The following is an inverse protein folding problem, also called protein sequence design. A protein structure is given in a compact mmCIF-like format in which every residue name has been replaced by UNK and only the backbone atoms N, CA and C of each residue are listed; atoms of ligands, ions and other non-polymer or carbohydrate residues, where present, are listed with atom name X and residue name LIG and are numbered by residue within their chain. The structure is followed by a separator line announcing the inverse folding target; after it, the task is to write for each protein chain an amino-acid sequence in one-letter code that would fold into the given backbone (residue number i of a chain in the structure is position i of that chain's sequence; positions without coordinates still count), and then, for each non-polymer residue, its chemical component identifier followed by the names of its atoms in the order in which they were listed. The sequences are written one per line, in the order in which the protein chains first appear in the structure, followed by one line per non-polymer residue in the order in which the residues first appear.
data_IF_508790575572
#
_entry.id   IF_508790575572
#
_cell.length_a   1.000
_cell.length_b   1.000
_cell.length_c   1.000
_cell.angle_alpha   90.00
_cell.angle_beta   90.00
_cell.angle_gamma   90.00
#
_symmetry.space_group_name_H-M   'P 1'
#
loop_
_entity.id
_entity.type
_entity.pdbx_description
1 polymer ?
#
# COMPACT_ATOMS: atom_id res chain seq x y z
N UNK A 1 -43.10 -35.18 -31.36
CA UNK A 1 -42.09 -34.58 -31.69
C UNK A 1 -41.38 -33.58 -30.13
N UNK A 2 -40.27 -34.48 -30.22
CA UNK A 2 -39.51 -33.96 -29.04
C UNK A 2 -38.82 -32.37 -29.40
N UNK A 3 -39.58 -31.75 -28.09
CA UNK A 3 -38.76 -30.08 -28.55
C UNK A 3 -37.47 -30.36 -28.67
N UNK A 4 -36.56 -29.54 -29.55
CA UNK A 4 -34.88 -29.79 -29.24
C UNK A 4 -34.66 -28.36 -28.22
N UNK A 5 -33.76 -28.81 -27.35
CA UNK A 5 -33.37 -28.22 -26.16
C UNK A 5 -32.79 -26.63 -26.88
N UNK A 6 -33.64 -25.60 -26.29
CA UNK A 6 -32.93 -24.32 -26.32
C UNK A 6 -31.73 -24.00 -26.17
N UNK A 7 -31.21 -24.56 -25.35
CA UNK A 7 -29.68 -23.91 -24.99
C UNK A 7 -29.07 -25.55 -24.59
N UNK A 8 -27.79 -25.42 -25.03
CA UNK A 8 -26.71 -26.86 -24.82
C UNK A 8 -25.52 -25.75 -24.36
N UNK A 9 -25.14 -26.10 -22.71
CA UNK A 9 -24.21 -25.74 -22.18
C UNK A 9 -23.01 -26.65 -21.88
N UNK A 10 -21.72 -26.93 -22.45
CA UNK A 10 -20.84 -27.98 -22.12
C UNK A 10 -19.48 -27.18 -20.97
N UNK A 11 -19.81 -27.43 -19.74
CA UNK A 11 -18.71 -27.17 -18.86
C UNK A 11 -17.57 -28.47 -18.50
N UNK A 12 -16.49 -27.60 -18.53
CA UNK A 12 -15.23 -27.85 -18.07
C UNK A 12 -15.27 -27.41 -16.54
N UNK A 13 -15.20 -27.79 -15.43
CA UNK A 13 -14.77 -27.44 -14.25
C UNK A 13 -16.08 -27.50 -13.16
N UNK A 14 -15.64 -27.00 -12.26
CA UNK A 14 -16.51 -26.96 -10.59
C UNK A 14 -17.75 -25.40 -11.39
N UNK A 15 -18.81 -25.58 -11.58
CA UNK A 15 -19.97 -24.57 -11.32
C UNK A 15 -20.54 -24.79 -10.03
N UNK A 16 -20.64 -23.52 -9.56
CA UNK A 16 -21.38 -22.98 -7.95
C UNK A 16 -23.31 -22.51 -8.54
N UNK A 17 -23.23 -21.79 -8.99
CA UNK A 17 -24.44 -21.43 -9.28
C UNK A 17 -24.60 -21.26 -10.86
N UNK A 18 -25.74 -21.77 -11.17
CA UNK A 18 -25.90 -21.22 -12.86
C UNK A 18 -27.55 -21.18 -13.53
N UNK A 19 -27.50 -20.22 -14.10
CA UNK A 19 -29.20 -20.11 -14.73
C UNK A 19 -29.01 -19.98 -16.21
N UNK A 20 -29.58 -20.25 -16.99
CA UNK A 20 -29.55 -20.62 -18.34
C UNK A 20 -31.21 -20.33 -18.92
N UNK A 21 -31.78 -19.40 -19.76
CA UNK A 21 -32.84 -19.62 -20.49
C UNK A 21 -33.74 -18.35 -19.90
N UNK A 22 -34.68 -17.96 -20.40
CA UNK A 22 -35.99 -17.24 -19.72
C UNK A 22 -36.25 -17.17 -18.61
N UNK A 23 -36.16 -16.45 -17.75
CA UNK A 23 -37.30 -16.69 -16.23
C UNK A 23 -35.97 -17.30 -15.71
N UNK A 24 -34.75 -17.97 -15.97
CA UNK A 24 -34.19 -18.94 -14.81
C UNK A 24 -34.05 -18.01 -13.88
N UNK A 25 -34.31 -19.13 -12.42
CA UNK A 25 -33.83 -18.69 -11.10
C UNK A 25 -32.98 -19.34 -11.04
N UNK A 26 -31.89 -18.88 -10.09
CA UNK A 26 -30.40 -19.54 -9.51
C UNK A 26 -31.51 -20.20 -8.21
N UNK A 27 -31.15 -21.74 -8.45
CA UNK A 27 -31.35 -22.20 -6.91
C UNK A 27 -29.98 -23.13 -6.77
N UNK A 28 -29.00 -22.73 -5.64
CA UNK A 28 -27.86 -23.20 -5.35
C UNK A 28 -28.59 -24.56 -4.13
N UNK A 29 -28.30 -25.78 -4.95
CA UNK A 29 -28.80 -27.14 -4.48
C UNK A 29 -27.62 -28.18 -3.81
N UNK A 30 -26.26 -27.06 -3.79
CA UNK A 30 -24.80 -27.99 -3.46
C UNK A 30 -24.84 -27.44 -1.79
N UNK A 31 -23.80 -28.19 -0.74
CA UNK A 31 -23.32 -27.76 0.13
C UNK A 31 -22.34 -26.32 -0.25
N UNK A 32 -22.90 -25.24 0.77
CA UNK A 32 -21.90 -24.35 0.04
C UNK A 32 -20.61 -24.80 0.77
N UNK A 33 -19.73 -24.62 0.07
CA UNK A 33 -18.35 -25.24 0.63
C UNK A 33 -17.71 -23.91 1.26
N UNK A 34 -17.56 -23.94 1.88
CA UNK A 34 -17.36 -22.37 3.33
C UNK A 34 -16.22 -22.05 1.85
N UNK A 35 -16.82 -21.04 1.20
CA UNK A 35 -15.72 -19.91 0.78
C UNK A 35 -14.26 -19.79 0.96
N UNK A 36 -13.59 -19.97 0.14
CA UNK A 36 -11.74 -19.88 1.10
C UNK A 36 -11.96 -18.55 1.57
N UNK A 37 -11.52 -17.99 3.05
CA UNK A 37 -11.78 -17.36 3.76
C UNK A 37 -10.66 -15.87 2.81
N UNK A 38 -11.40 -14.78 2.55
CA UNK A 38 -11.07 -13.82 2.30
C UNK A 38 -9.73 -13.13 2.51
N UNK A 39 -8.38 -13.22 1.49
CA UNK A 39 -7.22 -12.86 2.38
C UNK A 39 -6.71 -11.75 1.26
N UNK A 40 -7.21 -10.12 1.77
CA UNK A 40 -7.38 -9.19 0.99
C UNK A 40 -6.20 -8.15 1.41
N UNK A 41 -4.95 -8.86 2.53
CA UNK A 41 -3.84 -8.17 2.33
C UNK A 41 -3.15 -7.97 1.38
N UNK A 42 -2.65 -6.69 0.98
CA UNK A 42 -1.90 -6.99 -0.22
C UNK A 42 -0.35 -7.63 -0.10
N UNK A 43 0.29 -8.17 -0.90
CA UNK A 43 1.27 -8.92 -0.56
C UNK A 43 2.44 -7.77 -0.09
N UNK A 44 3.63 -8.34 0.86
CA UNK A 44 4.57 -7.87 1.42
C UNK A 44 5.34 -7.05 0.22
N UNK A 45 6.56 -6.55 0.15
CA UNK A 45 7.73 -6.42 -0.09
C UNK A 45 8.17 -7.65 -0.83
N UNK A 46 9.09 -7.64 -1.85
CA UNK A 46 9.31 -8.94 -2.46
C UNK A 46 10.68 -9.32 -1.37
N UNK A 47 11.24 -8.15 -1.35
CA UNK A 47 12.42 -7.82 -0.31
C UNK A 47 11.89 -8.70 1.05
N UNK A 48 10.81 -8.42 1.44
CA UNK A 48 10.49 -8.75 2.96
C UNK A 48 10.47 -7.71 3.37
N UNK A 49 10.24 -7.91 5.08
CA UNK A 49 10.82 -6.65 5.95
C UNK A 49 12.13 -6.72 6.80
N UNK A 50 12.84 -5.44 6.57
CA UNK A 50 13.79 -5.65 7.08
C UNK A 50 13.55 -4.84 8.56
N UNK A 51 14.02 -5.06 9.84
CA UNK A 51 14.36 -4.19 11.21
C UNK A 51 12.94 -4.20 11.76
N UNK A 52 12.18 -4.72 11.92
CA UNK A 52 10.73 -4.45 11.72
C UNK A 52 10.18 -5.50 12.78
N UNK A 53 10.66 -6.53 13.62
CA UNK A 53 10.18 -7.53 14.17
C UNK A 53 9.67 -7.28 15.68
N UNK A 54 10.35 -6.43 16.07
CA UNK A 54 9.90 -5.74 17.40
C UNK A 54 8.54 -4.99 16.94
N UNK A 55 8.53 -4.23 16.12
CA UNK A 55 7.16 -3.00 15.56
C UNK A 55 5.99 -4.68 15.46
N UNK A 56 6.39 -5.44 14.50
CA UNK A 56 5.36 -6.82 14.61
C UNK A 56 4.98 -7.70 16.05
N UNK A 57 6.46 -7.77 16.61
CA UNK A 57 5.83 -8.58 17.91
C UNK A 57 5.03 -7.62 18.80
N UNK A 58 5.17 -6.22 18.55
CA UNK A 58 4.44 -4.99 19.92
C UNK A 58 3.15 -4.97 19.21
N UNK A 59 3.01 -5.00 18.23
CA UNK A 59 1.34 -5.15 17.29
C UNK A 59 0.24 -6.56 17.52
N UNK A 60 0.96 -7.97 17.23
CA UNK A 60 0.70 -8.87 17.87
C UNK A 60 0.30 -8.60 19.59
N UNK A 61 1.33 -8.33 20.42
CA UNK A 61 0.95 -8.10 21.66
C UNK A 61 -0.59 -6.92 22.02
N UNK A 62 -0.43 -6.02 21.31
CA UNK A 62 -1.55 -5.06 21.43
C UNK A 62 -2.52 -6.03 20.45
N UNK A 63 -2.81 -6.67 19.80
CA UNK A 63 -4.20 -7.47 18.82
C UNK A 63 -4.15 -8.31 19.71
N UNK A 64 -3.47 -8.98 20.88
CA UNK A 64 -3.66 -9.82 21.50
C UNK A 64 -4.09 -11.13 21.32
N UNK A 65 -3.37 -11.32 19.50
CA UNK A 65 -3.31 -12.57 18.97
C UNK A 65 -2.75 -13.61 19.37
N UNK A 66 -1.80 -13.52 20.61
CA UNK A 66 -1.19 -15.05 21.17
C UNK A 66 -2.48 -15.71 22.50
N UNK A 67 -3.89 -14.79 22.70
CA UNK A 67 -4.58 -15.41 23.50
C UNK A 67 -6.30 -15.58 22.36
N UNK A 68 -6.34 -16.63 22.42
CA UNK A 68 -7.77 -16.76 21.44
C UNK A 68 -8.85 -16.79 21.82
N UNK A 69 -9.04 -16.53 23.23
CA UNK A 69 -10.13 -16.27 23.91
C UNK A 69 -10.84 -15.09 24.23
N UNK A 70 -9.95 -14.18 23.88
CA UNK A 70 -9.47 -12.95 24.08
C UNK A 70 -10.70 -12.30 23.44
N UNK A 71 -11.80 -11.64 23.51
CA UNK A 71 -12.94 -11.10 23.48
C UNK A 71 -13.24 -9.24 23.40
N UNK A 72 -13.76 -8.71 22.47
CA UNK A 72 -14.25 -7.03 22.74
C UNK A 72 -12.99 -6.56 22.85
N UNK A 73 -11.47 -6.73 22.01
CA UNK A 73 -10.22 -6.65 21.83
C UNK A 73 -10.23 -4.86 21.31
N UNK A 74 -10.02 -4.05 21.91
CA UNK A 74 -10.51 -2.29 21.15
C UNK A 74 -9.22 -2.52 20.21
N UNK A 75 -9.52 -1.63 18.66
CA UNK A 75 -8.64 -1.25 18.23
C UNK A 75 -7.30 -1.14 18.34
N UNK A 76 -6.27 -1.39 17.19
CA UNK A 76 -4.45 -0.59 17.65
C UNK A 76 -4.50 0.24 16.23
N UNK A 77 -3.65 1.29 16.48
CA UNK A 77 -3.69 1.91 15.32
C UNK A 77 -2.18 1.91 15.42
N UNK A 78 -1.64 2.39 14.40
CA UNK A 78 0.05 2.26 13.86
C UNK A 78 -0.32 3.29 13.74
N UNK A 79 0.73 4.98 13.83
CA UNK A 79 0.96 5.82 13.43
C UNK A 79 2.60 6.10 13.04
N UNK A 80 2.59 7.35 12.42
CA UNK A 80 3.86 7.69 11.91
C UNK A 80 3.90 8.14 10.49
N UNK A 81 5.44 9.02 10.21
CA UNK A 81 5.39 9.75 8.70
C UNK A 81 5.39 8.81 7.51
N UNK A 82 5.05 9.94 6.29
CA UNK A 82 4.04 9.30 5.23
C UNK A 82 6.02 8.77 4.95
N UNK A 83 5.95 7.36 4.25
CA UNK A 83 6.69 6.41 3.50
C UNK A 83 7.42 5.91 4.92
N UNK A 84 7.40 6.08 6.02
CA UNK A 84 8.08 4.94 7.53
C UNK A 84 7.70 3.17 7.09
N UNK A 85 6.87 2.85 6.24
CA UNK A 85 6.19 1.83 6.11
C UNK A 85 4.69 1.21 7.19
N UNK A 86 4.34 2.17 7.39
CA UNK A 86 2.83 1.51 8.45
C UNK A 86 2.24 0.50 7.62
N UNK A 87 2.19 0.95 6.02
CA UNK A 87 1.03 0.07 5.38
C UNK A 87 1.94 -1.53 5.02
N UNK A 88 3.25 -1.23 5.09
CA UNK A 88 4.13 -2.80 4.82
C UNK A 88 4.23 -3.32 6.07
N UNK A 89 4.37 -2.28 7.00
CA UNK A 89 3.41 -3.44 8.23
C UNK A 89 2.72 -4.56 8.87
N UNK A 90 1.74 -3.46 8.23
CA UNK A 90 0.34 -4.22 8.43
C UNK A 90 0.23 -5.17 7.52
N UNK A 91 0.70 -4.75 6.17
CA UNK A 91 0.67 -6.07 5.47
C UNK A 91 1.28 -7.28 5.86
N UNK A 92 2.62 -7.10 6.27
CA UNK A 92 3.07 -8.44 6.91
C UNK A 92 2.15 -8.95 7.79
N UNK A 93 1.91 -8.18 8.82
CA UNK A 93 1.03 -8.49 9.44
C UNK A 93 -0.10 -9.64 9.19
N UNK A 94 -0.82 -9.27 8.26
CA UNK A 94 -1.37 -10.08 7.90
C UNK A 94 -1.69 -11.03 6.54
N UNK A 95 -0.26 -11.33 6.42
CA UNK A 95 0.53 -12.62 5.86
C UNK A 95 1.26 -13.01 6.85
N UNK A 96 1.15 -13.08 7.73
CA UNK A 96 1.90 -14.12 8.54
C UNK A 96 1.36 -15.36 8.41
N UNK A 97 2.36 -16.82 8.32
CA UNK A 97 1.33 -17.88 8.28
C UNK A 97 0.82 -18.44 9.48
N UNK A 98 0.85 -17.84 10.16
CA UNK A 98 -0.16 -18.09 11.56
C UNK A 98 -2.13 -18.13 11.47
N UNK A 99 -2.25 -16.63 10.50
CA UNK A 99 -3.31 -15.50 10.26
C UNK A 99 -4.43 -16.62 9.79
N UNK A 100 -3.86 -17.59 9.01
CA UNK A 100 -5.67 -18.36 8.38
C UNK A 100 -6.16 -19.30 10.20
N UNK A 101 -5.19 -19.96 10.87
CA UNK A 101 -5.59 -20.20 12.11
C UNK A 101 -6.13 -19.37 13.07
N UNK A 102 -5.45 -18.23 13.40
CA UNK A 102 -6.33 -16.73 14.11
C UNK A 102 -7.38 -16.94 13.82
N UNK A 103 -7.90 -16.17 12.02
CA UNK A 103 -8.59 -15.64 11.89
C UNK A 103 -9.14 -16.42 10.77
N UNK A 104 -10.41 -17.77 10.94
CA UNK A 104 -10.53 -18.17 9.60
C UNK A 104 -11.52 -18.30 8.56
N UNK A 105 -12.21 -16.70 8.90
CA UNK A 105 -13.03 -16.09 8.47
C UNK A 105 -12.29 -14.99 7.81
N UNK A 106 -11.11 -14.90 8.01
CA UNK A 106 -10.20 -14.01 6.77
C UNK A 106 -9.48 -12.99 7.09
N UNK A 107 -8.79 -12.09 6.33
CA UNK A 107 -8.47 -10.90 6.22
C UNK A 107 -8.72 -9.90 5.66
N UNK A 108 -9.63 -8.77 6.13
CA UNK A 108 -10.26 -7.75 5.77
C UNK A 108 -9.40 -6.29 5.10
N UNK A 109 -9.55 -5.66 4.46
CA UNK A 109 -8.34 -4.95 4.17
C UNK A 109 -9.19 -3.48 3.53
N UNK A 110 -9.07 -2.60 4.15
CA UNK A 110 -9.62 -1.18 3.27
C UNK A 110 -8.26 -0.07 2.98
N UNK A 111 -8.18 0.40 2.31
CA UNK A 111 -7.26 1.39 2.17
C UNK A 111 -7.96 2.87 1.84
N UNK A 112 -7.91 3.84 2.55
CA UNK A 112 -9.13 4.95 2.33
C UNK A 112 -8.27 5.97 1.81
N UNK A 113 -7.47 6.06 2.09
CA UNK A 113 -6.40 7.79 1.29
C UNK A 113 -7.62 8.78 1.94
N UNK A 114 -6.84 10.17 1.33
CA UNK A 114 -7.51 11.36 1.99
C UNK A 114 -9.28 11.37 0.96
N UNK A 115 -9.70 11.10 0.12
CA UNK A 115 -10.61 11.24 -0.35
C UNK A 115 -11.61 9.41 -0.50
N UNK A 116 -11.85 8.64 0.25
CA UNK A 116 -12.79 7.47 0.19
C UNK A 116 -14.18 7.53 -0.40
N UNK A 117 -14.05 6.32 -1.24
CA UNK A 117 -15.08 6.17 -1.89
C UNK A 117 -15.58 5.36 -0.98
N UNK A 118 -16.61 5.44 0.55
CA UNK A 118 -16.77 4.77 1.55
C UNK A 118 -17.85 3.29 1.23
N UNK A 119 -18.56 3.79 -0.29
CA UNK A 119 -19.67 2.81 -0.12
C UNK A 119 -18.43 1.73 -0.90
N UNK A 120 -17.98 1.98 -2.20
CA UNK A 120 -17.13 0.85 -2.76
C UNK A 120 -16.70 0.01 -1.78
N UNK A 121 -15.45 0.43 -1.25
CA UNK A 121 -15.01 -0.10 -0.16
C UNK A 121 -15.46 -0.85 0.89
N UNK A 122 -16.84 -0.28 1.61
CA UNK A 122 -18.09 -1.20 2.06
C UNK A 122 -18.56 -2.58 1.30
N UNK A 123 -18.42 -1.92 -0.15
CA UNK A 123 -19.43 -3.25 -0.92
C UNK A 123 -18.00 -4.28 -1.22
N UNK A 124 -16.56 -3.87 -1.05
CA UNK A 124 -15.64 -4.66 -1.01
C UNK A 124 -15.38 -6.27 -0.53
N UNK A 125 -15.75 -5.16 1.67
CA UNK A 125 -15.87 -5.98 2.60
C UNK A 125 -17.52 -7.14 2.22
N UNK A 126 -18.39 -6.50 1.89
CA UNK A 126 -19.53 -7.31 1.94
C UNK A 126 -18.91 -8.30 0.87
N UNK A 127 -18.80 -8.09 -0.40
CA UNK A 127 -18.34 -9.01 -1.03
C UNK A 127 -17.70 -10.61 -1.07
N UNK A 128 -16.46 -10.07 -0.17
CA UNK A 128 -15.31 -10.70 0.58
C UNK A 128 -15.80 -11.75 1.39
N UNK A 129 -17.27 -11.37 2.35
CA UNK A 129 -17.98 -11.78 3.78
C UNK A 129 -19.24 -12.21 2.66
N UNK A 130 -19.09 -12.49 1.42
CA UNK A 130 -20.11 -13.52 0.84
C UNK A 130 -22.23 -12.54 1.39
N UNK A 131 -22.02 -11.17 1.52
CA UNK A 131 -22.70 -10.16 1.84
C UNK A 131 -22.78 -9.46 0.78
N UNK A 132 -24.58 -9.40 0.15
CA UNK A 132 -24.65 -8.24 -0.96
C UNK A 132 -25.20 -6.95 0.11
N UNK A 133 -24.92 -6.02 0.03
CA UNK A 133 -24.60 -4.43 0.60
C UNK A 133 -25.92 -3.65 -0.61
N UNK A 134 -25.87 -4.16 -1.57
CA UNK A 134 -26.74 -3.47 -2.95
C UNK A 134 -27.75 -3.14 -2.41
N UNK A 135 -29.09 -3.56 -1.31
CA UNK A 135 -30.14 -3.44 -0.72
C UNK A 135 -30.12 -2.22 0.15
N UNK A 136 -28.84 -1.49 1.09
CA UNK A 136 -28.79 -0.82 1.76
C UNK A 136 -28.72 0.40 1.16
N UNK A 137 -29.38 1.71 2.17
CA UNK A 137 -29.89 2.80 1.98
C UNK A 137 -28.44 3.75 1.66
N UNK A 138 -27.43 3.35 2.87
CA UNK A 138 -26.29 4.37 2.63
C UNK A 138 -25.05 3.53 3.26
N UNK A 139 -24.47 4.36 3.48
CA UNK A 139 -22.59 4.08 4.12
C UNK A 139 -23.46 3.77 5.96
N UNK A 140 -23.96 3.96 6.51
CA UNK A 140 -24.29 3.55 8.02
C UNK A 140 -24.88 2.31 7.84
N UNK A 141 -25.90 2.52 6.92
CA UNK A 141 -26.75 1.13 6.77
C UNK A 141 -25.40 -0.37 6.51
N UNK A 142 -24.73 0.23 5.31
CA UNK A 142 -23.82 -1.03 5.13
C UNK A 142 -22.86 -0.89 6.23
N UNK A 143 -22.05 -0.63 6.76
CA UNK A 143 -21.59 -0.34 7.98
C UNK A 143 -22.22 -1.20 9.52
N UNK A 144 -23.56 -0.99 9.72
CA UNK A 144 -24.74 -1.85 10.58
C UNK A 144 -25.01 -3.26 10.37
N UNK A 145 -24.84 -3.54 9.03
CA UNK A 145 -24.97 -4.70 8.28
C UNK A 145 -23.90 -5.54 8.25
N UNK A 146 -22.84 -4.70 7.79
CA UNK A 146 -21.31 -5.34 8.34
C UNK A 146 -21.04 -5.96 9.42
N UNK A 147 -21.04 -4.90 10.70
CA UNK A 147 -21.54 -5.11 11.82
C UNK A 147 -22.02 -6.23 12.67
N UNK A 148 -22.99 -6.29 12.11
CA UNK A 148 -24.02 -7.70 12.60
C UNK A 148 -23.47 -9.20 12.12
N UNK A 149 -22.99 -9.12 10.23
CA UNK A 149 -22.05 -10.06 10.02
C UNK A 149 -20.74 -10.69 10.89
N UNK A 150 -20.16 -9.42 11.41
CA UNK A 150 -18.93 -9.66 11.82
C UNK A 150 -19.03 -10.15 13.44
N UNK A 151 -19.93 -10.02 13.80
CA UNK A 151 -20.40 -10.55 15.51
C UNK A 151 -20.41 -11.60 15.30
N UNK A 152 -19.92 -12.54 14.54
CA UNK A 152 -20.41 -14.04 14.76
C UNK A 152 -19.07 -14.41 14.14
N UNK A 153 -18.15 -13.58 13.60
CA UNK A 153 -16.88 -14.06 12.77
C UNK A 153 -15.53 -13.94 13.70
N UNK A 154 -14.73 -14.47 13.03
CA UNK A 154 -13.42 -14.39 12.99
C UNK A 154 -12.15 -14.21 12.67
N UNK A 155 -12.27 -12.29 12.41
CA UNK A 155 -11.61 -12.10 11.04
C UNK A 155 -10.38 -11.06 11.42
N UNK A 156 -9.53 -10.52 10.70
CA UNK A 156 -8.96 -9.33 11.25
C UNK A 156 -9.31 -8.43 10.30
N UNK A 157 -9.47 -7.12 10.79
CA UNK A 157 -9.64 -5.80 10.28
C UNK A 157 -8.96 -4.98 9.68
N UNK A 158 -7.98 -4.79 8.77
CA UNK A 158 -6.85 -3.86 8.69
C UNK A 158 -7.51 -2.64 7.77
N UNK A 159 -7.36 -1.43 8.69
CA UNK A 159 -7.81 -0.16 7.81
C UNK A 159 -7.04 0.79 7.91
N UNK A 160 -6.24 0.76 6.66
CA UNK A 160 -4.90 1.87 5.66
C UNK A 160 -5.31 3.02 5.29
N UNK A 161 -4.02 4.06 5.72
CA UNK A 161 -4.37 5.19 5.75
C UNK A 161 -5.63 6.08 5.51
N UNK A 162 -5.55 6.04 7.01
CA UNK A 162 -7.20 6.89 7.36
C UNK A 162 -6.58 8.04 7.64
N UNK A 163 -7.27 9.20 6.97
CA UNK A 163 -6.98 10.77 6.90
C UNK A 163 -7.85 11.37 8.20
N UNK A 164 -9.03 10.53 7.91
CA UNK A 164 -10.09 11.40 8.75
C UNK A 164 -10.85 9.53 10.01
N UNK A 165 -11.04 10.34 10.67
CA UNK A 165 -11.57 9.49 12.66
C UNK A 165 -13.16 9.25 11.75
N UNK A 166 -13.94 10.24 11.22
CA UNK A 166 -14.76 9.95 10.43
C UNK A 166 -15.03 8.76 9.64
N UNK A 167 -14.55 8.98 8.79
CA UNK A 167 -13.89 7.97 7.64
C UNK A 167 -13.76 6.47 8.15
N UNK A 168 -12.98 6.28 8.98
CA UNK A 168 -12.43 5.16 9.82
C UNK A 168 -13.14 4.47 10.53
N UNK A 169 -14.21 5.34 11.52
CA UNK A 169 -15.28 4.85 12.00
C UNK A 169 -16.31 3.82 10.76
N UNK A 170 -16.64 3.80 9.87
CA UNK A 170 -17.46 2.89 9.39
C UNK A 170 -16.90 1.38 9.05
N UNK A 171 -15.32 1.47 9.36
CA UNK A 171 -14.43 -0.01 9.53
C UNK A 171 -14.82 -0.72 10.77
N UNK A 172 -14.42 0.43 11.62
CA UNK A 172 -14.69 -0.22 13.08
C UNK A 172 -15.70 -1.05 13.40
N UNK A 173 -16.09 -1.88 12.69
CA UNK A 173 -17.08 -2.86 13.15
C UNK A 173 -17.08 -4.39 13.65
N UNK A 174 -15.90 -4.53 14.06
CA UNK A 174 -15.29 -6.01 14.53
C UNK A 174 -16.52 -6.47 15.31
N UNK A 175 -16.26 -7.68 15.42
CA UNK A 175 -17.58 -8.36 16.52
C UNK A 175 -16.44 -8.93 17.58
N UNK A 176 -16.84 -9.44 18.61
CA UNK A 176 -16.04 -9.82 19.53
C UNK A 176 -14.71 -10.57 19.09
N UNK A 177 -15.00 -11.24 18.61
CA UNK A 177 -13.74 -12.07 18.42
C UNK A 177 -12.79 -11.88 17.02
N UNK A 178 -13.12 -10.66 16.88
CA UNK A 178 -12.36 -10.02 15.59
C UNK A 178 -11.27 -9.09 16.04
N UNK A 179 -10.43 -8.36 14.78
CA UNK A 179 -9.67 -7.31 15.44
C UNK A 179 -9.19 -6.54 14.42
N UNK A 180 -8.83 -5.21 14.98
CA UNK A 180 -8.62 -4.28 13.91
C UNK A 180 -7.94 -3.40 13.89
N UNK A 181 -6.79 -3.65 13.08
CA UNK A 181 -5.36 -2.67 13.02
C UNK A 181 -5.83 -1.28 12.36
N UNK A 182 -5.59 -0.71 12.33
CA UNK A 182 -5.36 1.04 11.44
C UNK A 182 -4.38 1.48 10.98
N UNK A 183 -3.73 2.35 10.03
CA UNK A 183 -3.02 2.95 10.14
C UNK A 183 -2.91 4.47 9.67
N UNK A 184 -2.44 5.29 10.18
CA UNK A 184 -2.64 6.91 9.97
C UNK A 184 -1.31 7.67 10.13
N UNK A 185 -1.31 9.05 9.25
CA UNK A 185 -0.22 9.57 9.61
C UNK A 185 -0.62 10.85 10.68
N UNK A 186 -2.20 10.82 10.71
CA UNK A 186 -2.26 11.79 11.53
C UNK A 186 -2.96 11.29 13.00
N UNK A 187 -2.43 11.96 14.15
CA UNK A 187 -1.88 11.53 15.21
C UNK A 187 -3.54 11.77 16.24
N UNK A 188 -4.11 12.73 15.77
CA UNK A 188 -5.38 12.88 16.60
C UNK A 188 -6.65 12.07 16.01
N UNK A 189 -6.46 11.34 14.69
CA UNK A 189 -7.18 10.23 14.23
C UNK A 189 -7.00 8.96 14.88
N UNK A 190 -5.69 8.65 14.86
CA UNK A 190 -4.98 7.47 15.74
C UNK A 190 -6.00 7.67 17.07
N UNK A 191 -5.81 8.45 17.76
CA UNK A 191 -5.86 8.38 19.00
C UNK A 191 -7.70 8.80 19.32
N UNK A 192 -8.82 9.26 17.91
CA UNK A 192 -10.22 8.94 17.81
C UNK A 192 -10.23 7.37 18.13
N UNK A 193 -9.69 6.71 16.69
CA UNK A 193 -9.98 5.26 16.39
C UNK A 193 -9.61 4.35 17.59
N UNK A 194 -8.17 4.37 18.27
CA UNK A 194 -7.82 3.81 19.51
C UNK A 194 -7.33 4.37 20.31
N UNK A 195 -7.45 4.15 21.55
CA UNK A 195 -6.73 4.56 22.59
C UNK A 195 -4.90 4.80 22.78
N UNK A 196 -4.47 6.03 23.18
CA UNK A 196 -3.07 5.96 23.33
C UNK A 196 -2.47 4.90 24.03
N UNK A 197 -2.63 4.29 24.22
CA UNK A 197 -1.86 2.96 24.85
C UNK A 197 -2.26 1.56 23.63
N UNK A 198 -3.03 1.62 22.90
CA UNK A 198 -3.41 1.03 21.99
C UNK A 198 -2.71 1.54 20.37
N UNK A 199 -1.76 2.56 20.84
CA UNK A 199 -1.66 3.49 19.55
C UNK A 199 0.27 2.98 19.07
N UNK A 200 0.87 2.32 18.24
CA UNK A 200 2.01 2.33 18.31
C UNK A 200 2.60 3.15 17.06
N UNK A 201 3.09 4.03 17.84
CA UNK A 201 4.31 4.93 16.80
C UNK A 201 5.31 4.18 15.82
N UNK A 202 4.87 3.99 14.57
CA UNK A 202 6.06 3.43 13.89
C UNK A 202 7.41 4.51 13.35
N UNK A 203 8.58 4.52 14.12
CA UNK A 203 9.71 5.04 13.70
C UNK A 203 10.60 4.97 12.93
N UNK A 204 12.10 5.44 12.10
CA UNK A 204 12.80 4.77 11.37
C UNK A 204 13.24 4.03 11.54
N UNK A 205 14.03 3.02 10.42
CA UNK A 205 14.79 2.16 10.80
C UNK A 205 15.79 2.48 11.52
N UNK A 206 16.47 0.89 12.51
CA UNK A 206 17.66 1.32 13.23
C UNK A 206 19.09 1.32 12.26
N UNK A 207 19.87 2.15 12.45
CA UNK A 207 21.11 2.03 11.53
C UNK A 207 21.61 0.59 10.80
N UNK A 208 20.90 -0.38 11.37
CA UNK A 208 22.12 -1.47 11.23
C UNK A 208 20.70 -2.22 9.76
N UNK A 209 19.22 -2.14 10.10
CA UNK A 209 18.20 -2.16 9.41
C UNK A 209 18.51 -1.30 8.56
N UNK A 210 18.99 -0.02 7.85
CA UNK A 210 18.75 1.07 6.74
C UNK A 210 20.10 0.25 6.42
N UNK A 211 20.86 0.09 6.93
CA UNK A 211 22.35 -0.24 5.55
C UNK A 211 22.18 -1.47 5.34
N UNK A 212 21.30 -2.51 6.38
CA UNK A 212 20.55 -3.92 5.05
C UNK A 212 19.95 -3.78 4.01
N UNK A 213 18.81 -3.07 4.22
CA UNK A 213 18.27 -2.41 3.13
C UNK A 213 18.62 -1.95 1.70
N UNK A 214 19.75 -1.29 2.81
CA UNK A 214 20.66 -0.74 1.20
C UNK A 214 21.22 -1.47 0.26
N UNK A 215 21.89 -2.73 1.43
CA UNK A 215 23.01 -4.18 0.58
C UNK A 215 21.83 -4.59 -0.07
N UNK A 216 20.67 -4.80 0.20
CA UNK A 216 19.81 -6.08 -0.04
C UNK A 216 19.40 -5.22 -1.56
N UNK A 217 19.44 -3.93 -1.96
CA UNK A 217 18.62 -2.99 -3.34
C UNK A 217 19.78 -3.11 -4.02
N UNK A 218 20.98 -2.59 -3.59
CA UNK A 218 22.41 -2.07 -4.02
C UNK A 218 23.70 -2.61 -3.63
N UNK A 219 23.69 -4.26 -3.38
CA UNK A 219 24.77 -5.05 -2.60
C UNK A 219 25.97 -4.47 -3.21
N UNK A 220 26.61 -4.01 -4.41
CA UNK A 220 27.61 -3.73 -4.76
C UNK A 220 28.83 -2.27 -4.25
N UNK A 221 26.78 -1.31 -4.39
CA UNK A 221 27.51 -0.19 -3.79
C UNK A 221 28.05 0.45 -2.66
N UNK A 222 27.15 -1.09 -1.76
CA UNK A 222 27.76 -1.27 -0.06
C UNK A 222 28.87 -1.66 -0.26
N UNK A 223 29.01 -2.54 -1.39
CA UNK A 223 30.33 -3.71 -1.16
C UNK A 223 31.53 -2.38 -1.27
N UNK A 224 31.31 -1.77 -2.30
CA UNK A 224 32.17 -0.77 -3.10
C UNK A 224 32.76 0.56 -2.20
N UNK A 225 31.74 0.90 -1.05
CA UNK A 225 32.27 1.93 0.07
C UNK A 225 30.95 2.13 0.60
N UNK A 226 30.74 0.66 2.04
CA UNK A 226 30.22 0.65 3.37
C UNK A 226 30.00 2.02 3.89
N UNK A 227 31.36 2.85 4.29
CA UNK A 227 31.30 4.13 4.79
C UNK A 227 30.47 5.20 4.10
N UNK A 228 30.61 5.54 2.93
CA UNK A 228 29.79 6.27 2.17
C UNK A 228 28.38 5.64 2.00
N UNK A 229 27.99 4.09 2.26
CA UNK A 229 26.91 3.98 2.11
C UNK A 229 25.71 4.18 3.91
N UNK A 230 26.96 3.98 4.49
CA UNK A 230 26.54 4.33 6.19
C UNK A 230 25.82 5.59 5.89
N UNK A 231 26.67 6.35 5.70
CA UNK A 231 26.33 7.91 5.44
C UNK A 231 25.31 8.47 4.82
N UNK A 232 25.29 7.86 3.50
CA UNK A 232 23.74 8.28 2.76
C UNK A 232 22.87 7.21 3.68
N UNK A 233 22.23 6.51 4.54
CA UNK A 233 21.50 5.82 5.20
C UNK A 233 20.93 7.16 6.38
N UNK A 234 21.95 7.56 6.96
CA UNK A 234 22.46 9.07 7.92
C UNK A 234 21.51 9.68 7.40
N UNK A 235 22.10 10.43 6.14
CA UNK A 235 21.72 11.85 5.57
C UNK A 235 20.13 11.51 5.26
N UNK A 236 19.70 10.18 4.80
CA UNK A 236 18.38 9.97 4.52
C UNK A 236 17.70 9.50 5.80
N UNK A 237 18.10 10.03 7.09
CA UNK A 237 16.83 9.84 8.07
C UNK A 237 16.59 8.60 8.29
N UNK A 238 17.53 7.55 7.48
CA UNK A 238 16.74 6.49 7.75
C UNK A 238 15.25 5.77 7.54
N UNK A 239 15.05 6.25 6.86
CA UNK A 239 13.50 6.27 6.48
C UNK A 239 13.24 5.49 4.93
N UNK A 240 12.90 4.07 5.15
CA UNK A 240 12.65 3.33 4.36
C UNK A 240 12.25 3.89 3.15
N UNK A 241 11.69 4.80 2.69
CA UNK A 241 11.14 5.16 1.36
C UNK A 241 12.34 5.82 0.59
N UNK A 242 12.82 6.61 1.18
CA UNK A 242 14.17 7.50 1.52
C UNK A 242 15.00 6.88 0.59
N UNK A 243 15.46 5.49 1.56
CA UNK A 243 16.62 4.43 1.17
C UNK A 243 16.12 3.15 0.03
N UNK A 244 14.18 3.21 -0.28
CA UNK A 244 14.66 2.26 -1.57
C UNK A 244 14.98 2.82 -2.65
N UNK A 245 14.27 4.19 -2.37
CA UNK A 245 14.59 5.15 -4.15
C UNK A 245 15.95 4.86 -4.17
N UNK A 246 16.75 5.81 -3.36
CA UNK A 246 18.19 5.78 -3.34
C UNK A 246 19.05 4.19 -3.73
N UNK A 247 18.84 3.05 -2.78
CA UNK A 247 19.01 1.83 -3.34
C UNK A 247 19.07 1.59 -5.02
N UNK A 248 17.72 1.55 -5.52
CA UNK A 248 17.05 1.52 -6.77
C UNK A 248 18.16 2.58 -7.83
N UNK A 249 18.52 3.23 -7.48
CA UNK A 249 18.84 4.77 -8.14
C UNK A 249 20.51 4.15 -8.50
N UNK A 250 20.70 3.69 -7.10
CA UNK A 250 22.30 3.05 -7.19
C UNK A 250 22.46 1.91 -8.26
N UNK A 251 21.33 0.95 -7.76
CA UNK A 251 21.26 -0.59 -8.91
C UNK A 251 21.08 -0.24 -10.23
N UNK A 252 20.13 0.62 -10.89
CA UNK A 252 20.57 1.20 -11.89
C UNK A 252 21.69 1.40 -13.17
N UNK A 253 22.30 2.21 -12.25
CA UNK A 253 23.86 3.15 -12.62
C UNK A 253 25.09 2.29 -12.61
N UNK A 254 24.95 0.88 -11.90
CA UNK A 254 26.19 0.64 -11.52
C UNK A 254 26.86 -0.63 -12.26
N UNK A 255 27.53 -0.25 -13.26
CA UNK A 255 28.18 -1.67 -14.06
C UNK A 255 29.96 -1.41 -13.92
N UNK A 256 30.34 -0.05 -12.86
CA UNK A 256 31.55 0.13 -12.56
C UNK A 256 32.04 0.08 -11.09
N UNK A 257 32.63 -0.29 -10.24
CA UNK A 257 32.91 0.22 -8.72
C UNK A 257 33.10 1.67 -8.64
N UNK A 258 33.86 1.97 -9.53
CA UNK A 258 34.50 3.53 -9.19
C UNK A 258 33.24 4.71 -9.74
N UNK A 259 32.45 4.77 -10.61
CA UNK A 259 31.23 5.13 -10.01
C UNK A 259 30.16 4.93 -9.71
N UNK A 260 30.40 4.04 -9.09
CA UNK A 260 29.27 3.86 -7.62
C UNK A 260 30.12 4.62 -6.07
N UNK A 261 31.03 4.48 -6.43
CA UNK A 261 31.38 5.62 -5.19
C UNK A 261 31.18 7.20 -5.29
N UNK A 262 31.53 7.40 -7.04
CA UNK A 262 30.96 8.63 -7.09
C UNK A 262 29.88 8.86 -6.82
N UNK A 263 28.57 7.97 -7.34
CA UNK A 263 27.39 8.06 -7.57
C UNK A 263 26.95 8.37 -5.71
N UNK A 264 27.43 7.60 -4.72
CA UNK A 264 27.31 7.45 -3.32
C UNK A 264 27.66 9.31 -2.97
N UNK A 265 28.28 9.65 -3.10
CA UNK A 265 29.34 11.32 -3.01
C UNK A 265 27.81 12.10 -3.68
N UNK A 266 27.72 11.77 -5.02
CA UNK A 266 26.88 12.83 -5.72
C UNK A 266 25.67 12.43 -4.67
N UNK A 267 25.19 11.60 -4.36
CA UNK A 267 23.93 11.49 -3.92
C UNK A 267 23.66 12.26 -2.42
N UNK A 268 24.65 12.42 -1.44
CA UNK A 268 24.45 12.77 -0.47
C UNK A 268 24.88 14.85 -0.73
N UNK A 269 25.54 14.98 -1.76
CA UNK A 269 25.85 16.52 -2.12
C UNK A 269 24.80 16.75 -3.03
N UNK A 270 23.91 16.75 -3.30
CA UNK A 270 22.96 16.99 -4.31
C UNK A 270 21.77 16.86 -3.40
N UNK A 271 21.50 15.93 -2.33
CA UNK A 271 20.59 15.84 -1.35
C UNK A 271 20.86 17.43 -0.58
N UNK A 272 22.16 17.93 -0.08
CA UNK A 272 22.46 18.57 0.76
C UNK A 272 22.26 19.89 -0.15
N UNK A 273 23.01 20.19 -1.24
CA UNK A 273 22.34 21.29 -2.23
C UNK A 273 20.87 21.67 -2.42
N UNK A 274 20.03 20.50 -2.67
CA UNK A 274 18.50 20.59 -2.48
C UNK A 274 18.10 21.17 -1.68
N UNK A 275 18.29 20.59 -0.47
CA UNK A 275 17.75 20.83 1.02
C UNK A 275 17.66 22.57 1.10
N UNK A 276 19.04 23.15 0.72
CA UNK A 276 19.37 24.68 0.42
C UNK A 276 19.08 25.24 -0.04
N UNK A 277 18.31 25.07 -1.26
CA UNK A 277 17.66 25.49 -2.23
C UNK A 277 16.31 25.40 -1.47
N UNK A 278 15.46 24.60 -1.21
CA UNK A 278 14.01 24.12 -1.01
C UNK A 278 13.82 25.04 0.60
N UNK A 279 14.99 25.28 1.12
CA UNK A 279 14.84 26.41 2.38
C UNK A 279 14.99 27.90 1.68
N UNK A 280 15.76 27.77 1.18
CA UNK A 280 15.81 29.83 0.47
C UNK A 280 14.72 30.05 -0.10
N UNK A 281 14.13 29.21 -1.07
CA UNK A 281 12.78 29.38 -2.01
C UNK A 281 11.46 29.53 -0.79
N UNK A 282 11.60 29.18 0.51
CA UNK A 282 10.52 29.24 1.13
C UNK A 282 9.37 28.29 0.67
N UNK A 283 9.49 27.47 0.00
CA UNK A 283 9.02 25.98 -0.86
C UNK A 283 8.99 24.81 0.75
N UNK A 284 9.47 25.09 1.75
CA UNK A 284 8.62 24.15 2.79
C UNK A 284 7.59 24.41 3.16
N UNK A 285 6.51 24.61 2.07
CA UNK A 285 4.99 24.27 2.41
C UNK A 285 4.89 22.60 2.66
N UNK A 286 5.59 21.92 2.92
CA UNK A 286 5.61 20.59 3.71
C UNK A 286 4.71 20.82 4.99
N UNK A 287 3.54 19.99 5.11
CA UNK A 287 3.18 19.81 6.63
C UNK A 287 4.89 19.43 7.35
N UNK A 288 4.51 19.95 8.60
CA UNK A 288 5.46 19.94 9.73
C UNK A 288 6.19 18.17 10.01
N UNK A 289 5.38 17.49 9.19
CA UNK A 289 5.65 15.82 9.26
C UNK A 289 6.25 15.10 7.87
N UNK A 290 6.24 15.94 7.26
CA UNK A 290 7.02 15.77 5.93
C UNK A 290 9.01 15.68 5.86
N UNK A 291 9.68 14.40 6.11
CA UNK A 291 11.24 14.43 5.98
C UNK A 291 11.44 15.48 4.64
N UNK A 292 11.89 16.36 4.62
CA UNK A 292 12.78 17.27 3.48
C UNK A 292 13.99 16.37 3.03
N UNK A 293 14.45 15.49 3.59
CA UNK A 293 15.42 14.25 3.03
C UNK A 293 14.48 13.32 1.90
N UNK A 294 13.33 13.38 1.70
CA UNK A 294 12.16 12.67 0.72
C UNK A 294 12.18 13.26 -0.51
N UNK A 295 11.99 14.43 -0.15
CA UNK A 295 11.35 15.43 -1.49
C UNK A 295 12.79 15.72 -1.92
N UNK A 296 14.12 15.99 -1.63
CA UNK A 296 15.61 15.67 -1.83
C UNK A 296 15.73 14.38 -3.24
N UNK A 297 15.48 13.27 -2.54
CA UNK A 297 15.79 12.11 -2.76
C UNK A 297 14.83 11.85 -4.20
N UNK A 298 13.56 12.17 -3.98
CA UNK A 298 12.42 12.16 -5.06
C UNK A 298 13.36 13.08 -6.22
N UNK A 299 13.27 14.25 -6.04
CA UNK A 299 13.74 15.25 -7.18
C UNK A 299 14.77 14.42 -7.82
N UNK A 300 15.85 13.95 -7.17
CA UNK A 300 16.61 12.98 -7.80
C UNK A 300 16.52 12.26 -8.23
N UNK A 301 15.47 10.97 -8.29
CA UNK A 301 15.07 10.11 -8.83
C UNK A 301 14.71 10.37 -10.13
N UNK A 302 13.75 11.61 -10.08
CA UNK A 302 13.31 12.00 -11.38
C UNK A 302 13.99 12.99 -12.25
N UNK A 303 15.32 13.73 -11.77
CA UNK A 303 15.72 14.33 -12.59
C UNK A 303 16.97 13.76 -13.18
N UNK A 304 16.55 12.16 -13.52
CA UNK A 304 17.60 11.36 -14.03
C UNK A 304 16.94 10.73 -14.81
N UNK A 305 15.49 10.71 -14.99
CA UNK A 305 14.80 10.76 -16.43
C UNK A 305 14.80 11.45 -17.34
N UNK A 306 14.83 10.89 -18.55
CA UNK A 306 14.44 12.15 -19.85
C UNK A 306 13.53 12.76 -19.72
N UNK A 307 13.47 13.86 -20.15
CA UNK A 307 12.29 15.02 -20.73
C UNK A 307 10.82 14.65 -20.39
N UNK A 308 10.74 13.41 -21.79
CA UNK A 308 9.75 13.03 -22.21
C UNK A 308 9.32 12.22 -20.89
N UNK A 309 10.23 11.24 -20.17
CA UNK A 309 9.80 10.28 -19.22
C UNK A 309 9.24 11.11 -18.02
N UNK A 310 10.30 12.46 -17.74
CA UNK A 310 9.57 13.58 -16.77
C UNK A 310 8.16 14.49 -16.81
N UNK A 311 8.37 14.31 -17.90
CA UNK A 311 6.48 14.87 -18.12
C UNK A 311 5.48 13.46 -18.23
N UNK A 312 5.65 12.14 -18.64
CA UNK A 312 4.86 11.42 -18.16
C UNK A 312 5.12 10.73 -16.70
N UNK A 313 6.01 11.04 -15.64
CA UNK A 313 5.95 10.98 -14.41
C UNK A 313 4.96 11.79 -13.64
N UNK A 314 4.94 13.52 -14.52
CA UNK A 314 4.07 14.38 -13.67
C UNK A 314 2.64 13.80 -14.24
N UNK A 315 2.33 13.16 -15.39
CA UNK A 315 0.57 13.13 -16.18
C UNK A 315 0.46 11.98 -15.22
N UNK A 316 1.08 10.94 -14.92
CA UNK A 316 0.89 9.89 -13.74
C UNK A 316 0.15 9.95 -12.93
N UNK A 317 0.20 11.68 -12.02
CA UNK A 317 -0.10 11.90 -10.72
C UNK A 317 -2.19 11.86 -10.81
N UNK A 318 -2.37 11.88 -12.14
CA UNK A 318 -3.91 11.51 -12.59
C UNK A 318 -4.29 10.26 -12.08
N UNK A 319 -3.36 9.03 -12.15
CA UNK A 319 -4.02 8.36 -11.28
C UNK A 319 -4.09 7.96 -9.73
N UNK A 320 -3.57 8.96 -9.06
CA UNK A 320 -3.16 9.01 -7.75
C UNK A 320 -2.73 7.89 -7.39
N UNK A 321 -2.09 8.17 -5.95
CA UNK A 321 -1.47 7.48 -4.93
C UNK A 321 -2.00 5.98 -4.50
N UNK A 322 -1.18 5.06 -3.87
CA UNK A 322 -2.11 4.02 -2.83
C UNK A 322 -3.19 4.53 -2.43
N UNK A 323 -3.95 4.30 -2.17
CA UNK A 323 -4.79 2.64 -2.68
C UNK A 323 -4.92 2.48 -4.11
N UNK A 324 -5.03 3.26 -5.18
CA UNK A 324 -5.25 3.41 -6.42
C UNK A 324 -4.38 2.64 -7.65
N UNK A 325 -5.15 1.89 -8.53
CA UNK A 325 -3.92 1.09 -9.68
C UNK A 325 -4.76 1.56 -10.74
N UNK A 326 -3.67 1.81 -11.70
CA UNK A 326 -4.14 1.27 -13.14
C UNK A 326 -3.70 0.62 -14.10
N UNK A 327 -4.27 0.35 -15.26
CA UNK A 327 -3.39 -0.91 -16.42
C UNK A 327 -2.74 -0.07 -17.60
N UNK A 328 -1.50 -0.78 -18.12
CA UNK A 328 -0.87 0.05 -19.16
C UNK A 328 -1.46 0.76 -19.81
N UNK A 329 -2.94 0.13 -20.28
CA UNK A 329 -3.61 1.18 -21.39
C UNK A 329 -4.19 2.05 -20.77
N UNK A 330 -4.22 2.52 -19.59
CA UNK A 330 -4.60 3.81 -19.15
C UNK A 330 -3.49 4.65 -19.41
N UNK A 331 -2.40 4.17 -18.57
CA UNK A 331 -0.99 5.26 -18.84
C UNK A 331 -1.06 5.48 -20.75
N UNK A 332 -0.87 4.72 -21.23
CA UNK A 332 -0.94 4.69 -22.79
C UNK A 332 -1.86 6.05 -23.30
N UNK A 333 -2.74 5.91 -22.68
CA UNK A 333 -4.27 7.12 -23.20
C UNK A 333 -3.41 8.12 -22.37
N UNK A 334 -2.86 8.31 -21.43
CA UNK A 334 -2.50 9.43 -20.64
C UNK A 334 -1.76 10.43 -21.62
N UNK A 335 -0.62 9.11 -21.50
CA UNK A 335 0.51 9.54 -22.61
C UNK A 335 0.45 9.70 -23.72
N UNK A 336 -0.80 9.79 -24.12
CA UNK A 336 -1.02 9.73 -25.73
C UNK A 336 -0.20 9.03 -26.58
N UNK A 337 0.44 7.55 -26.20
CA UNK A 337 1.74 6.91 -26.76
C UNK A 337 1.06 5.67 -27.01
N UNK A 338 2.02 4.46 -27.66
CA UNK A 338 1.29 3.39 -28.20
C UNK A 338 1.81 2.52 -27.04
N UNK A 339 1.13 1.64 -26.49
CA UNK A 339 1.14 -0.10 -25.41
C UNK A 339 2.65 -0.05 -25.18
N UNK A 340 3.15 -0.47 -26.32
CA UNK A 340 4.94 -0.83 -25.93
C UNK A 340 6.31 0.48 -25.97
N UNK A 341 5.63 1.38 -25.97
CA UNK A 341 6.26 3.03 -25.58
C UNK A 341 5.93 3.11 -24.27
N UNK A 342 4.39 3.11 -23.79
CA UNK A 342 4.31 2.50 -21.99
C UNK A 342 4.64 1.91 -21.33
N UNK A 343 4.66 0.70 -21.80
CA UNK A 343 5.67 -0.28 -21.18
C UNK A 343 7.09 -0.32 -21.09
N UNK A 344 7.27 0.37 -22.09
CA UNK A 344 9.14 0.79 -22.02
C UNK A 344 9.62 1.82 -20.72
N UNK A 345 8.32 2.91 -20.32
CA UNK A 345 8.48 4.03 -19.63
C UNK A 345 8.01 3.04 -18.36
N UNK A 346 7.40 2.44 -18.06
CA UNK A 346 6.82 1.90 -16.81
C UNK A 346 7.91 1.15 -16.54
N UNK A 347 8.74 0.47 -17.34
CA UNK A 347 9.73 -0.69 -16.94
C UNK A 347 10.88 0.17 -16.28
N UNK A 348 10.83 1.49 -16.83
CA UNK A 348 12.10 2.69 -16.38
C UNK A 348 11.61 3.32 -14.93
N UNK A 349 10.18 3.29 -14.60
CA UNK A 349 9.97 4.05 -13.97
C UNK A 349 9.75 2.86 -12.61
N UNK A 350 9.40 1.65 -13.05
CA UNK A 350 9.83 0.55 -11.71
C UNK A 350 11.13 0.00 -11.21
N UNK A 351 11.91 0.16 -12.36
CA UNK A 351 13.89 0.32 -12.10
C UNK A 351 14.24 1.07 -11.25
N UNK A 352 13.65 2.20 -10.88
CA UNK A 352 13.71 3.51 -10.37
C UNK A 352 12.89 3.91 -9.06
N UNK A 353 12.04 2.76 -9.04
CA UNK A 353 11.06 2.99 -7.39
C UNK A 353 10.35 3.63 -7.89
N UNK A 354 10.03 4.25 -9.01
CA UNK A 354 8.69 5.61 -9.05
C UNK A 354 7.61 4.57 -9.22
N UNK A 355 6.82 3.52 -9.58
CA UNK A 355 6.32 2.88 -9.83
C UNK A 355 6.24 1.20 -9.38
N UNK A 356 5.23 0.98 -8.64
CA UNK A 356 5.30 -0.42 -8.63
C UNK A 356 4.23 -1.21 -9.00
N UNK A 357 4.30 -2.93 -9.12
CA UNK A 357 3.77 -3.67 -10.12
C UNK A 357 2.84 -4.47 -9.38
N UNK A 358 1.60 -4.56 -9.01
CA UNK A 358 0.37 -5.25 -8.54
C UNK A 358 -0.19 -6.39 -9.43
N UNK A 359 0.17 -7.87 -9.91
CA UNK A 359 -0.26 -8.61 -10.98
C UNK A 359 0.02 -7.80 -12.13
N UNK A 360 -1.38 -7.27 -12.91
CA UNK A 360 -1.62 -6.76 -14.27
C UNK A 360 -1.28 -5.43 -14.02
N UNK A 361 -1.84 -4.64 -12.53
CA UNK A 361 -1.65 -3.03 -12.35
C UNK A 361 -0.40 -2.65 -11.78
N UNK A 362 -1.05 -1.02 -12.06
CA UNK A 362 0.24 -0.35 -11.42
C UNK A 362 -0.08 0.51 -10.58
N UNK A 363 1.07 0.92 -9.16
CA UNK A 363 0.60 1.60 -8.67
C UNK A 363 1.92 2.66 -8.04
N UNK A 364 1.73 3.69 -7.66
CA UNK A 364 2.34 5.07 -7.24
C UNK A 364 2.22 4.73 -5.36
N UNK A 365 3.00 5.32 -5.09
CA UNK A 365 3.23 5.39 -3.68
C UNK A 365 2.59 7.01 -3.33
N UNK A 366 1.68 7.31 -2.41
CA UNK A 366 1.08 8.67 -2.47
C UNK A 366 2.06 9.67 -2.37
N UNK A 367 3.08 9.60 -1.65
CA UNK A 367 3.69 10.93 -1.94
C UNK A 367 4.57 10.83 -3.14
N UNK A 368 4.58 10.08 -3.74
CA UNK A 368 5.36 10.12 -5.22
C UNK A 368 4.20 10.52 -6.10
N UNK A 369 2.70 10.18 -5.78
CA UNK A 369 1.74 11.12 -6.53
C UNK A 369 1.61 12.41 -6.18
N UNK A 370 1.78 12.92 -4.95
CA UNK A 370 1.74 14.24 -4.57
C UNK A 370 3.10 14.49 -5.26
N UNK A 371 4.38 14.61 -5.60
CA UNK A 371 5.37 14.87 -6.04
C UNK A 371 5.22 15.22 -7.19
N UNK A 372 4.55 13.98 -7.96
CA UNK A 372 3.84 13.91 -9.53
C UNK A 372 3.54 15.00 -9.88
N UNK A 373 2.36 15.52 -9.00
CA UNK A 373 0.86 16.45 -9.16
C UNK A 373 1.94 17.82 -9.31
N UNK A 374 2.40 18.00 -8.51
CA UNK A 374 3.26 19.35 -7.91
C UNK A 374 4.04 19.37 -9.34
N UNK A 375 4.53 18.67 -9.79
CA UNK A 375 5.86 18.97 -10.88
C UNK A 375 4.41 18.93 -12.46
N UNK A 376 3.43 18.67 -12.02
CA UNK A 376 2.43 18.84 -13.28
C UNK A 376 2.33 20.27 -13.18
N UNK A 377 1.65 20.59 -12.02
CA UNK A 377 1.45 22.06 -11.85
C UNK A 377 2.62 22.85 -12.33
N UNK A 378 3.76 22.51 -11.96
CA UNK A 378 4.91 23.41 -12.18
C UNK A 378 5.42 23.57 -13.62
N UNK A 379 4.98 22.52 -14.32
CA UNK A 379 4.99 22.59 -15.95
C UNK A 379 4.24 23.12 -16.90
N UNK A 380 2.87 23.33 -15.67
CA UNK A 380 1.99 23.90 -16.54
C UNK A 380 0.87 22.91 -17.84
N UNK A 381 0.66 22.08 -17.46
CA UNK A 381 -0.11 20.55 -18.25
C UNK A 381 -1.22 20.27 -17.58
#
# INVERSE_FOLDING_TARGET
MTEAAKYQVTIHGNVYDLAIGDGAQVISTGPRDRATPPFMAPPPPPQGILGRDDDLTRVFDLLQLGDTDAADVPPVALRGLGGIGKTTLAAALGRLAIMPELFPDGVLWAALGPQPTLRILLDGWGHALGVDLLPERDESACRDRLRAVLYRRRALLIVDDVWEAAHGSYFTVAGPHCRTLITTRETPVAYALATRDRTLRVDVLKPEAALALLRRLAPEAVIADERSAQRLCERLEYLPLALTLAGRLLAVETDVPTRMTRLLGELIEQRDARLTLLQAEGRLGLTEDEPVSLQAILGMSVARLDGTDQERFAMASVFGGDPLTWEINAAAYVWECPVEEAEGTISRFIQRGLVERRGARYWMHALLADYAAEMMEGMGL
#
